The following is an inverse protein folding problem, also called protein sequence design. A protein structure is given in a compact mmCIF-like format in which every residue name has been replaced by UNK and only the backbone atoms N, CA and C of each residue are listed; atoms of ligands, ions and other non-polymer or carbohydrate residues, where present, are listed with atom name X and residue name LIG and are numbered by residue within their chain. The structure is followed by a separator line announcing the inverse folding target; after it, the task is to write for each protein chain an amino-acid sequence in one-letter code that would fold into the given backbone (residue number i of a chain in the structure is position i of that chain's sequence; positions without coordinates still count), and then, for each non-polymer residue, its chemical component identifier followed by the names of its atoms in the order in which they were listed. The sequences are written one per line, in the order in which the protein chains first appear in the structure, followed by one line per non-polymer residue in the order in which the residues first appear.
data_IF_809054031337
#
_entry.id   IF_809054031337
#
_cell.length_a   1.000
_cell.length_b   1.000
_cell.length_c   1.000
_cell.angle_alpha   90.00
_cell.angle_beta   90.00
_cell.angle_gamma   90.00
#
_symmetry.space_group_name_H-M   'P 1'
#
loop_
_entity.id
_entity.type
_entity.pdbx_description
1 polymer ?
#
# COMPACT_ATOMS: atom_id res chain seq x y z
N UNK A 1 -20.73 -8.23 5.75
CA UNK A 1 -20.74 -6.63 4.40
C UNK A 1 -20.00 -7.81 3.13
N UNK A 2 -18.46 -7.08 3.06
CA UNK A 2 -17.51 -8.12 1.55
C UNK A 2 -17.88 -9.29 1.69
N UNK A 3 -17.72 -10.31 2.75
CA UNK A 3 -18.50 -11.75 2.27
C UNK A 3 -19.59 -11.98 1.71
N UNK A 4 -21.12 -11.69 2.55
CA UNK A 4 -21.88 -11.89 2.67
C UNK A 4 -22.99 -11.05 0.76
N UNK A 5 -22.10 -9.92 0.78
CA UNK A 5 -22.83 -9.19 0.15
C UNK A 5 -22.25 -9.22 -1.47
N UNK A 6 -21.21 -9.39 -1.41
CA UNK A 6 -20.24 -9.93 -3.08
C UNK A 6 -19.75 -11.02 -3.11
N UNK A 7 -18.61 -11.90 -2.20
CA UNK A 7 -18.34 -13.34 -2.91
C UNK A 7 -20.07 -14.09 -2.78
N UNK A 8 -20.58 -14.15 -1.36
CA UNK A 8 -21.76 -15.45 -1.56
C UNK A 8 -22.91 -15.15 -2.30
N UNK A 9 -23.08 -13.80 -3.04
CA UNK A 9 -23.74 -13.69 -3.58
C UNK A 9 -23.28 -13.66 -5.40
N UNK A 10 -21.80 -13.67 -5.51
CA UNK A 10 -21.73 -14.20 -5.94
C UNK A 10 -21.12 -13.15 -7.12
N UNK A 11 -21.40 -11.80 -6.65
CA UNK A 11 -20.78 -10.61 -7.48
C UNK A 11 -19.47 -10.18 -8.13
N UNK A 12 -18.81 -10.66 -6.84
CA UNK A 12 -17.16 -10.34 -7.18
C UNK A 12 -16.75 -11.69 -6.56
N UNK A 13 -15.51 -12.29 -7.49
CA UNK A 13 -14.59 -13.25 -6.77
C UNK A 13 -13.84 -12.73 -5.93
N UNK A 14 -13.58 -13.85 -4.78
CA UNK A 14 -12.03 -13.19 -4.16
C UNK A 14 -11.06 -12.71 -4.46
N UNK A 15 -10.74 -13.36 -5.78
CA UNK A 15 -8.83 -12.86 -6.19
C UNK A 15 -9.05 -11.77 -6.96
N UNK A 16 -10.47 -11.05 -7.68
CA UNK A 16 -11.08 -9.71 -8.16
C UNK A 16 -10.95 -9.26 -6.68
N UNK A 17 -11.56 -9.39 -5.72
CA UNK A 17 -12.00 -8.69 -4.36
C UNK A 17 -9.96 -7.81 -3.89
N UNK A 18 -9.04 -8.94 -4.21
CA UNK A 18 -7.79 -8.75 -3.69
C UNK A 18 -6.96 -8.07 -4.88
N UNK A 19 -7.02 -7.86 -6.00
CA UNK A 19 -6.73 -7.18 -6.91
C UNK A 19 -6.96 -5.51 -6.70
N UNK A 20 -8.99 -5.76 -6.28
CA UNK A 20 -9.32 -4.14 -6.48
C UNK A 20 -8.61 -3.54 -4.85
N UNK A 21 -8.34 -4.46 -4.19
CA UNK A 21 -7.89 -3.53 -2.48
C UNK A 21 -6.10 -3.04 -3.06
N UNK A 22 -5.55 -4.21 -3.92
CA UNK A 22 -3.99 -4.27 -3.91
C UNK A 22 -3.99 -2.78 -5.31
N UNK A 23 -4.93 -2.61 -5.49
CA UNK A 23 -4.65 -1.25 -6.65
C UNK A 23 -5.09 0.22 -6.02
N UNK A 24 -6.13 -0.43 -4.58
CA UNK A 24 -6.27 1.11 -3.82
C UNK A 24 -5.12 1.46 -2.93
N UNK A 25 -4.44 0.47 -2.94
CA UNK A 25 -3.37 1.22 -1.56
C UNK A 25 -2.30 2.15 -1.83
N UNK A 26 -1.98 2.35 -3.02
CA UNK A 26 -1.01 3.61 -3.81
C UNK A 26 -1.91 4.86 -3.46
N UNK A 27 -3.63 4.81 -3.57
CA UNK A 27 -4.52 6.03 -3.43
C UNK A 27 -4.41 6.37 -1.46
N UNK A 28 -4.46 5.18 -1.07
CA UNK A 28 -4.82 5.60 0.77
C UNK A 28 -3.67 4.44 1.64
N UNK A 29 -2.41 5.07 1.65
CA UNK A 29 -1.23 4.10 1.93
C UNK A 29 -1.19 4.34 3.78
N UNK A 30 -2.20 4.85 4.39
CA UNK A 30 -2.20 5.45 5.55
C UNK A 30 -3.09 3.86 6.65
N UNK A 31 -3.74 3.46 5.45
CA UNK A 31 -4.46 2.18 5.36
C UNK A 31 -3.86 0.56 5.60
N UNK A 32 -2.58 1.20 4.76
CA UNK A 32 -2.18 -0.49 3.94
C UNK A 32 -1.97 -1.42 4.90
N UNK A 33 -1.28 -1.27 6.19
CA UNK A 33 -1.22 -2.34 7.10
C UNK A 33 -3.14 -3.09 7.00
N UNK A 34 -3.99 -2.42 6.86
CA UNK A 34 -5.45 -3.10 7.09
C UNK A 34 -5.60 -3.33 5.89
N UNK A 35 -5.34 -2.98 4.84
CA UNK A 35 -5.91 -3.78 3.40
C UNK A 35 -4.67 -4.83 3.38
N UNK A 36 -3.42 -5.31 4.05
CA UNK A 36 -2.43 -6.03 3.72
C UNK A 36 -3.53 -6.99 4.58
N UNK A 37 -3.45 -7.03 5.79
CA UNK A 37 -4.52 -7.81 6.69
C UNK A 37 -6.12 -8.72 6.49
N UNK A 38 -6.76 -7.71 5.52
CA UNK A 38 -7.80 -7.98 4.86
C UNK A 38 -7.50 -8.91 3.59
N UNK A 39 -6.40 -8.57 2.85
CA UNK A 39 -6.04 -9.46 1.83
C UNK A 39 -5.45 -10.95 2.46
N UNK A 40 -4.73 -10.94 3.51
CA UNK A 40 -4.39 -11.99 4.02
C UNK A 40 -5.71 -12.94 4.56
N UNK A 41 -6.50 -12.29 5.37
CA UNK A 41 -7.66 -13.20 5.47
C UNK A 41 -8.56 -13.40 4.18
N UNK A 42 -8.79 -13.00 3.17
CA UNK A 42 -9.13 -13.62 1.89
C UNK A 42 -8.46 -14.29 1.51
N UNK A 43 -7.36 -14.59 1.26
CA UNK A 43 -6.26 -15.58 0.97
C UNK A 43 -6.71 -17.13 1.70
N UNK A 44 -6.58 -16.59 2.84
CA UNK A 44 -6.55 -17.80 3.96
C UNK A 44 -8.63 -18.37 4.07
N UNK A 45 -9.05 -17.06 3.97
CA UNK A 45 -10.69 -18.12 4.31
C UNK A 45 -10.84 -18.63 2.41
N UNK A 46 -10.47 -18.65 1.77
CA UNK A 46 -10.89 -18.80 0.11
C UNK A 46 -9.52 -19.77 -0.27
N UNK A 47 -8.33 -20.12 0.69
CA UNK A 47 -7.63 -21.25 0.57
C UNK A 47 -6.33 -20.45 -0.87
N UNK A 48 -6.83 -18.71 -1.25
CA UNK A 48 -5.85 -18.50 -2.61
C UNK A 48 -4.48 -19.06 -2.44
N UNK A 49 -3.72 -19.55 -3.34
CA UNK A 49 -2.60 -19.98 -3.18
C UNK A 49 -1.79 -18.85 -4.46
N UNK A 50 -2.31 -18.52 -5.11
CA UNK A 50 -2.07 -17.70 -6.34
C UNK A 50 -3.29 -16.16 -6.32
N UNK A 51 -2.53 -15.36 -6.78
CA UNK A 51 -3.44 -14.49 -7.44
C UNK A 51 -2.43 -13.18 -8.43
N UNK A 52 -2.71 -13.59 -9.59
CA UNK A 52 -1.93 -13.04 -10.35
C UNK A 52 -2.66 -11.28 -10.93
N UNK A 53 -1.27 -10.92 -11.23
CA UNK A 53 -1.90 -9.24 -11.58
C UNK A 53 -2.21 -8.61 -10.59
N UNK A 54 -1.43 -8.72 -9.18
CA UNK A 54 -1.80 -7.59 -8.03
C UNK A 54 -0.45 -6.82 -8.40
N UNK A 55 -1.16 -5.41 -7.50
CA UNK A 55 -0.77 -4.25 -8.05
C UNK A 55 1.12 -4.46 -7.42
N UNK A 56 2.41 -4.16 -8.08
CA UNK A 56 3.63 -3.99 -7.61
C UNK A 56 3.78 -4.08 -5.86
N UNK A 57 3.55 -2.68 -5.63
CA UNK A 57 3.93 -2.74 -4.18
C UNK A 57 3.02 -3.40 -3.39
N UNK A 58 1.96 -3.37 -3.78
CA UNK A 58 0.86 -4.66 -2.85
C UNK A 58 1.91 -5.70 -2.55
N UNK A 59 2.22 -6.68 -3.76
CA UNK A 59 2.74 -7.85 -3.64
C UNK A 59 4.03 -7.67 -2.89
N UNK A 60 5.26 -6.67 -3.02
CA UNK A 60 5.90 -6.82 -1.88
C UNK A 60 5.71 -6.47 -0.75
N UNK A 61 5.07 -5.60 -0.73
CA UNK A 61 4.44 -5.14 1.13
C UNK A 61 3.74 -6.53 1.68
N UNK A 62 3.32 -6.86 1.11
CA UNK A 62 2.35 -7.97 1.49
C UNK A 62 3.49 -9.24 1.44
N UNK A 63 4.29 -9.56 0.53
CA UNK A 63 5.93 -10.58 1.04
C UNK A 63 6.23 -10.17 2.67
N UNK A 64 6.68 -8.84 2.37
CA UNK A 64 7.46 -8.02 3.57
C UNK A 64 6.98 -8.30 5.12
N UNK A 65 5.44 -8.05 5.09
CA UNK A 65 5.16 -8.32 6.54
C UNK A 65 4.42 -10.28 6.32
N UNK A 66 4.22 -10.78 5.46
CA UNK A 66 3.86 -12.09 6.12
C UNK A 66 4.94 -13.15 5.19
N UNK A 67 5.89 -13.15 4.53
CA UNK A 67 6.89 -13.89 4.27
C UNK A 67 6.12 -15.00 2.76
N UNK A 68 5.00 -14.58 2.40
CA UNK A 68 4.14 -14.52 1.55
C UNK A 68 4.06 -14.47 0.00
N UNK A 69 4.69 -14.83 -1.67
CA UNK A 69 4.35 -14.37 -2.55
C UNK A 69 3.04 -14.53 -3.41
N UNK A 70 1.91 -13.53 -3.35
CA UNK A 70 0.82 -13.93 -4.12
C UNK A 70 0.70 -13.89 -5.38
N UNK A 71 1.97 -12.90 -5.98
CA UNK A 71 1.96 -13.47 -7.54
C UNK A 71 3.14 -13.46 -7.43
N UNK A 72 3.54 -14.90 -7.59
CA UNK A 72 4.67 -15.29 -7.84
C UNK A 72 5.54 -14.86 -9.39
N UNK A 73 4.98 -14.22 -9.85
CA UNK A 73 5.53 -14.20 -11.65
C UNK A 73 6.58 -12.38 -10.61
N UNK A 74 6.57 -12.02 -9.83
CA UNK A 74 6.98 -10.44 -10.23
C UNK A 74 8.24 -10.31 -9.21
N UNK A 75 9.33 -10.32 -9.42
CA UNK A 75 10.76 -9.69 -8.92
C UNK A 75 10.75 -8.87 -8.30
N UNK A 76 11.12 -9.16 -6.74
CA UNK A 76 11.28 -7.90 -5.92
C UNK A 76 12.96 -6.76 -5.93
N UNK A 77 13.60 -7.59 -7.00
CA UNK A 77 14.76 -7.08 -7.06
C UNK A 77 14.70 -5.41 -7.43
N UNK A 78 13.97 -5.04 -8.21
CA UNK A 78 13.78 -3.56 -8.65
C UNK A 78 13.31 -2.61 -7.37
N UNK A 79 12.83 -3.10 -6.19
CA UNK A 79 12.16 -2.22 -5.21
C UNK A 79 13.91 -1.23 -4.41
N UNK A 80 13.66 0.04 -4.46
CA UNK A 80 14.40 0.93 -3.83
C UNK A 80 13.98 0.51 -1.77
N UNK A 81 14.82 0.54 -1.39
CA UNK A 81 14.45 0.48 0.54
C UNK A 81 14.30 1.91 0.87
N UNK A 82 14.89 2.85 0.23
CA UNK A 82 14.16 4.59 0.02
C UNK A 82 12.75 4.78 -0.02
N UNK A 83 12.60 3.91 -0.86
CA UNK A 83 10.68 4.47 -1.22
C UNK A 83 9.50 3.86 0.07
N UNK A 84 10.60 3.27 0.51
CA UNK A 84 9.62 2.39 1.59
C UNK A 84 9.60 3.02 3.51
N UNK A 85 10.51 3.70 3.59
CA UNK A 85 11.27 4.29 4.74
C UNK A 85 10.72 5.87 5.10
N UNK A 86 9.98 6.62 3.51
CA UNK A 86 9.48 7.97 3.92
C UNK A 86 8.77 8.43 5.19
N UNK A 87 7.89 7.15 5.39
CA UNK A 87 7.15 7.33 6.99
C UNK A 87 7.81 6.78 7.97
N UNK A 88 8.60 6.09 7.85
CA UNK A 88 9.38 5.66 9.15
C UNK A 88 10.12 7.30 10.19
N UNK A 89 10.96 7.70 9.11
CA UNK A 89 11.56 9.19 9.82
C UNK A 89 10.83 10.03 10.08
N UNK A 90 11.26 10.82 11.08
CA UNK A 90 10.96 12.49 11.01
C UNK A 90 10.70 12.81 9.89
N UNK A 91 10.00 13.00 9.09
CA UNK A 91 9.54 13.63 7.66
C UNK A 91 8.12 14.39 7.98
N UNK A 92 8.49 15.54 6.77
CA UNK A 92 7.31 15.98 6.56
C UNK A 92 6.14 14.96 6.04
N UNK A 93 6.55 13.86 5.45
CA UNK A 93 5.54 12.86 4.51
C UNK A 93 5.10 12.16 5.71
N UNK A 94 5.14 12.29 6.94
CA UNK A 94 5.19 11.47 7.83
C UNK A 94 3.90 11.93 8.78
N UNK A 95 4.42 13.41 8.86
CA UNK A 95 3.26 14.81 9.71
C UNK A 95 2.11 14.33 7.84
N UNK A 96 2.51 14.80 7.28
CA UNK A 96 0.91 15.13 5.67
C UNK A 96 0.48 13.45 6.18
N UNK A 97 0.61 12.32 6.23
CA UNK A 97 0.28 11.04 6.01
C UNK A 97 -0.87 11.04 7.54
N UNK A 98 -0.20 11.34 8.53
CA UNK A 98 -0.73 10.92 9.93
C UNK A 98 -1.52 12.41 10.08
N UNK A 99 -1.84 13.48 9.72
CA UNK A 99 -2.61 14.75 9.97
C UNK A 99 -1.52 15.75 10.92
N UNK A 100 -0.40 15.34 11.27
CA UNK A 100 0.36 16.30 12.13
C UNK A 100 0.29 17.68 11.99
N UNK A 101 -0.78 18.55 12.11
CA UNK A 101 -0.36 19.73 12.29
C UNK A 101 0.68 20.78 12.40
N UNK A 102 1.34 20.16 13.84
CA UNK A 102 1.99 20.71 14.36
C UNK A 102 3.20 20.46 13.63
N UNK A 103 3.59 19.20 13.57
CA UNK A 103 4.92 19.13 12.97
C UNK A 103 5.22 19.52 11.25
N UNK A 104 3.60 19.37 10.53
CA UNK A 104 3.95 19.95 9.30
C UNK A 104 4.42 21.38 9.73
N UNK A 105 3.68 22.12 9.81
CA UNK A 105 4.22 23.52 10.16
C UNK A 105 5.73 23.46 10.27
N UNK A 106 6.46 23.16 11.25
CA UNK A 106 7.82 23.26 11.45
C UNK A 106 8.45 22.60 10.69
N UNK A 107 8.12 21.83 10.06
CA UNK A 107 8.69 21.38 8.62
C UNK A 107 9.17 22.81 7.33
N UNK A 108 7.44 23.51 7.22
CA UNK A 108 7.80 24.72 5.93
C UNK A 108 8.05 25.29 6.95
N UNK A 109 8.58 25.67 7.75
CA UNK A 109 9.25 27.34 8.47
C UNK A 109 10.53 26.90 8.51
N UNK A 110 10.95 25.98 8.63
CA UNK A 110 12.53 25.54 8.10
C UNK A 110 13.25 26.39 7.16
N UNK A 111 14.36 26.74 7.56
CA UNK A 111 15.21 27.52 6.32
C UNK A 111 15.68 26.69 5.10
N UNK A 112 15.80 25.05 5.33
CA UNK A 112 15.98 24.44 4.29
C UNK A 112 14.88 23.81 3.64
N UNK A 113 13.67 24.35 3.72
CA UNK A 113 12.15 23.86 2.74
C UNK A 113 12.33 24.45 1.71
N UNK A 114 11.93 23.31 0.81
CA UNK A 114 11.72 24.06 -0.79
C UNK A 114 10.67 23.66 -1.29
N UNK A 115 9.92 24.30 -1.70
CA UNK A 115 8.21 24.18 -2.01
C UNK A 115 8.12 23.81 -3.37
N UNK A 116 9.15 23.34 -3.93
CA UNK A 116 9.34 23.01 -5.51
C UNK A 116 9.95 21.39 -5.15
N UNK A 117 10.59 20.62 -4.11
CA UNK A 117 10.25 19.52 -3.90
C UNK A 117 8.94 18.22 -4.01
N UNK A 118 9.02 17.38 -4.95
CA UNK A 118 8.38 16.56 -5.59
C UNK A 118 9.07 15.13 -4.61
N UNK A 119 7.91 14.62 -4.27
CA UNK A 119 8.07 13.06 -3.90
C UNK A 119 8.15 12.25 -5.25
N UNK A 120 9.26 11.63 -5.31
CA UNK A 120 9.45 10.43 -6.01
C UNK A 120 9.47 8.98 -5.54
N UNK A 121 8.06 8.79 -5.34
CA UNK A 121 8.20 7.20 -4.22
C UNK A 121 6.61 6.05 -4.90
N UNK A 122 7.49 4.91 -5.08
CA UNK A 122 6.87 3.78 -5.50
C UNK A 122 5.52 3.41 -4.83
N UNK A 123 5.45 4.03 -3.42
CA UNK A 123 4.20 3.66 -2.50
C UNK A 123 3.24 4.91 -3.06
N UNK A 124 3.49 5.12 -4.01
CA UNK A 124 2.33 6.50 -4.17
C UNK A 124 1.73 6.47 -5.87
N UNK A 125 0.49 6.42 -6.77
CA UNK A 125 0.95 6.39 -7.41
C UNK A 125 1.73 7.93 -8.79
N UNK A 126 1.93 7.00 -9.99
CA UNK A 126 2.58 8.20 -10.65
C UNK A 126 1.62 9.37 -11.30
N UNK A 127 2.46 10.85 -11.14
CA UNK A 127 1.61 11.97 -11.97
C UNK A 127 0.93 11.36 -13.20
N UNK A 128 -0.06 11.81 -13.66
CA UNK A 128 -0.83 11.62 -15.23
C UNK A 128 -0.19 12.44 -15.71
#
# INVERSE_FOLDING_TARGET
MIKTELIDSKKHLPVNIIRDISGNIPYNNRYTKSYLYLIKRLSDNYHLQEVKNIFYICNYLFYKEYGIKLDKSEDFETINIGDLEIHSKNTIYKAIMNNDIKSFISFTEAENFNINDKLRCKLYPEDP
#
